data_IF_871581016430
#
_entry.id   IF_871581016430
#
_cell.length_a   1.000
_cell.length_b   1.000
_cell.length_c   1.000
_cell.angle_alpha   90.00
_cell.angle_beta   90.00
_cell.angle_gamma   90.00
#
_symmetry.space_group_name_H-M   'P 1'
#
loop_
_entity.id
_entity.type
_entity.pdbx_description
1 polymer ?
#
# COMPACT_ATOMS: atom_id res chain seq x y z
N UNK A 1 11.32 1.95 23.01
CA UNK A 1 11.69 2.60 21.45
C UNK A 1 10.73 3.65 21.02
N UNK A 2 9.44 2.56 21.71
CA UNK A 2 7.78 3.71 20.69
C UNK A 2 8.05 5.22 21.68
N UNK A 3 8.53 5.31 22.85
CA UNK A 3 8.29 6.60 23.90
C UNK A 3 9.81 7.56 23.13
N UNK A 4 10.36 6.83 22.30
CA UNK A 4 11.88 7.50 21.37
C UNK A 4 11.11 8.10 20.64
N UNK A 5 10.44 7.28 19.93
CA UNK A 5 9.69 7.76 18.60
C UNK A 5 8.58 8.75 18.39
N UNK A 6 8.18 8.80 19.38
CA UNK A 6 6.94 9.64 19.97
C UNK A 6 7.36 11.37 20.47
N UNK A 7 8.48 11.26 20.39
CA UNK A 7 9.09 12.66 20.69
C UNK A 7 8.68 13.22 19.48
N UNK A 8 9.67 12.61 18.35
CA UNK A 8 9.71 13.07 17.04
C UNK A 8 8.35 13.80 16.67
N UNK A 9 7.15 13.44 17.29
CA UNK A 9 5.57 13.79 17.06
C UNK A 9 5.42 13.21 15.57
N UNK A 10 5.36 11.95 15.62
CA UNK A 10 5.09 11.30 14.24
C UNK A 10 3.56 11.56 13.97
N UNK A 11 3.32 10.89 12.82
CA UNK A 11 1.84 10.47 12.74
C UNK A 11 1.43 9.25 13.22
N UNK A 12 1.85 8.64 13.11
CA UNK A 12 1.64 7.41 12.94
C UNK A 12 2.97 6.47 13.44
N UNK A 13 2.86 4.78 13.98
CA UNK A 13 4.10 4.44 14.52
C UNK A 13 4.14 2.96 13.54
N UNK A 14 5.31 2.73 12.71
CA UNK A 14 5.19 1.67 12.18
C UNK A 14 6.50 0.86 12.50
N UNK A 15 5.81 -0.61 12.60
CA UNK A 15 6.09 -1.67 12.67
C UNK A 15 6.80 -2.68 11.73
N UNK A 16 7.70 -3.23 11.88
CA UNK A 16 8.43 -4.19 10.72
C UNK A 16 8.51 -5.59 11.16
N UNK A 17 6.91 -5.99 11.52
CA UNK A 17 6.68 -7.75 11.91
C UNK A 17 7.20 -8.68 11.51
N UNK A 18 7.43 -8.46 9.84
CA UNK A 18 8.13 -9.66 9.35
C UNK A 18 8.91 -9.48 8.30
N UNK A 19 9.75 -9.52 7.66
CA UNK A 19 11.00 -9.78 6.80
C UNK A 19 9.74 -9.82 5.44
N UNK A 20 10.93 -9.36 4.41
CA UNK A 20 10.08 -9.28 3.31
C UNK A 20 10.65 -10.24 1.89
N UNK A 21 10.56 -9.52 1.16
CA UNK A 21 10.89 -10.26 -0.51
C UNK A 21 12.52 -9.97 -0.50
N UNK A 22 13.14 -8.99 -0.26
CA UNK A 22 14.21 -8.65 -0.32
C UNK A 22 15.63 -9.43 0.58
N UNK A 23 14.91 -9.72 1.93
CA UNK A 23 15.78 -10.48 2.75
C UNK A 23 15.37 -11.92 2.73
N UNK A 24 14.03 -12.62 1.93
CA UNK A 24 13.86 -13.86 1.51
C UNK A 24 15.23 -14.52 1.19
N UNK A 25 15.76 -15.66 2.62
CA UNK A 25 17.02 -16.18 2.09
C UNK A 25 16.57 -18.03 1.06
N UNK A 26 14.82 -18.23 1.82
CA UNK A 26 14.49 -19.64 1.64
C UNK A 26 13.42 -19.14 1.19
N UNK A 27 12.88 -20.01 -0.25
CA UNK A 27 11.79 -20.44 -1.01
C UNK A 27 10.70 -20.87 -0.47
N UNK A 28 9.52 -20.08 -0.19
CA UNK A 28 8.65 -20.49 0.58
C UNK A 28 8.44 -19.78 1.61
N UNK A 29 9.33 -18.44 1.95
CA UNK A 29 9.44 -18.39 3.15
C UNK A 29 9.99 -16.55 2.98
N UNK A 30 8.73 -15.82 2.17
CA UNK A 30 9.22 -14.39 2.08
C UNK A 30 9.25 -13.33 3.23
N UNK A 31 8.15 -13.62 4.44
CA UNK A 31 7.81 -12.82 5.58
C UNK A 31 8.34 -13.74 6.75
N UNK A 32 9.69 -13.87 7.29
CA UNK A 32 9.58 -14.60 8.44
C UNK A 32 9.81 -13.50 9.41
N UNK A 33 9.09 -14.31 10.62
CA UNK A 33 8.36 -13.23 11.40
C UNK A 33 9.53 -12.92 12.47
N UNK A 34 9.55 -11.39 12.70
CA UNK A 34 11.15 -10.84 13.11
C UNK A 34 10.83 -10.19 14.48
N UNK A 35 9.28 -10.04 14.51
CA UNK A 35 8.95 -9.26 15.99
C UNK A 35 7.51 -10.80 16.52
N UNK A 36 8.54 -10.94 17.59
CA UNK A 36 7.31 -11.68 18.11
C UNK A 36 6.19 -11.14 18.74
N UNK A 37 5.32 -11.77 19.67
CA UNK A 37 3.73 -11.66 19.57
C UNK A 37 3.47 -10.44 20.93
N UNK A 38 4.61 -10.75 21.60
CA UNK A 38 3.77 -10.05 23.11
C UNK A 38 5.02 -8.64 22.64
N UNK A 39 6.04 -8.55 22.04
CA UNK A 39 6.64 -7.40 20.86
C UNK A 39 5.62 -6.80 20.33
N UNK A 40 5.24 -7.49 19.75
CA UNK A 40 4.04 -6.23 18.84
C UNK A 40 2.84 -5.98 19.95
N UNK A 41 2.25 -6.70 21.02
CA UNK A 41 0.87 -6.19 21.87
C UNK A 41 1.64 -4.98 22.78
N UNK A 42 3.38 -4.95 22.91
CA UNK A 42 3.13 -3.94 23.84
C UNK A 42 3.74 -2.46 23.27
N UNK A 43 3.95 -3.19 21.65
CA UNK A 43 4.63 -1.69 21.09
C UNK A 43 2.67 -1.43 20.67
N UNK A 44 1.78 -2.10 19.97
CA UNK A 44 0.61 -1.21 19.65
C UNK A 44 0.39 -0.52 20.99
N UNK A 45 0.16 -1.31 22.22
CA UNK A 45 -0.46 -0.63 23.62
C UNK A 45 0.27 0.69 24.06
N UNK A 46 1.54 0.50 23.99
CA UNK A 46 2.19 2.06 24.30
C UNK A 46 1.79 2.97 23.11
N UNK A 47 1.85 2.70 22.03
CA UNK A 47 1.53 3.66 21.09
C UNK A 47 -0.17 4.30 20.99
N UNK A 48 -1.19 3.13 21.24
CA UNK A 48 -2.52 3.86 21.56
C UNK A 48 -2.26 4.67 22.98
N UNK A 49 -1.66 4.14 24.15
CA UNK A 49 -1.76 5.06 25.48
C UNK A 49 -1.51 6.46 24.50
N UNK A 50 -0.10 6.50 23.94
CA UNK A 50 -0.18 7.90 23.53
C UNK A 50 -0.31 8.61 22.59
N UNK A 51 -1.57 7.92 22.17
CA UNK A 51 -2.64 8.41 20.96
C UNK A 51 -1.93 8.18 19.16
N UNK A 52 -1.34 7.45 19.43
CA UNK A 52 -0.69 7.16 17.94
C UNK A 52 -1.52 5.63 17.39
N UNK A 53 -1.56 5.54 15.93
CA UNK A 53 -2.15 4.64 15.44
C UNK A 53 -0.80 3.86 14.75
N UNK A 54 -1.05 2.38 14.66
CA UNK A 54 -0.11 1.67 14.46
C UNK A 54 -0.10 1.31 13.02
N UNK A 55 0.90 1.28 12.29
CA UNK A 55 1.05 0.71 10.55
C UNK A 55 2.01 -0.43 10.92
N UNK A 56 1.77 -1.79 9.88
CA UNK A 56 2.55 -2.88 10.07
C UNK A 56 3.13 -3.56 8.55
N UNK A 57 4.00 -3.71 8.57
CA UNK A 57 4.80 -3.92 7.70
C UNK A 57 5.11 -5.73 7.57
N UNK A 58 3.96 -6.44 6.91
CA UNK A 58 3.70 -8.13 7.00
C UNK A 58 3.55 -7.98 5.58
N UNK A 59 4.50 -9.85 5.24
CA UNK A 59 4.36 -10.60 3.98
C UNK A 59 4.14 -11.86 4.09
N UNK A 60 3.31 -12.12 5.27
CA UNK A 60 3.09 -13.45 5.43
C UNK A 60 1.80 -14.22 6.17
N UNK A 61 0.89 -14.76 6.27
CA UNK A 61 -0.20 -15.38 7.02
C UNK A 61 0.09 -14.89 8.42
N UNK A 62 1.13 -15.60 8.97
CA UNK A 62 1.47 -16.05 10.40
C UNK A 62 2.16 -14.03 10.73
N UNK A 63 2.41 -13.07 9.70
CA UNK A 63 3.20 -12.40 10.19
C UNK A 63 1.32 -11.76 10.35
N UNK A 64 0.79 -11.46 9.68
CA UNK A 64 -0.74 -10.66 9.53
C UNK A 64 -1.38 -11.11 10.33
N UNK A 65 -1.61 -12.62 11.01
CA UNK A 65 -2.39 -12.57 12.11
C UNK A 65 -1.84 -12.15 13.26
N UNK A 66 -0.42 -12.20 13.30
CA UNK A 66 0.35 -11.60 14.45
C UNK A 66 0.02 -10.20 14.86
N UNK A 67 0.07 -9.30 13.77
CA UNK A 67 -0.30 -7.61 13.93
C UNK A 67 -1.55 -8.03 14.33
N UNK A 68 -2.77 -8.04 13.57
CA UNK A 68 -4.49 -8.06 13.93
C UNK A 68 -4.43 -8.74 15.15
N UNK A 69 -4.04 -9.70 15.62
CA UNK A 69 -4.20 -10.21 17.17
C UNK A 69 -3.28 -8.86 18.22
N UNK A 70 -2.77 -8.32 18.01
CA UNK A 70 -2.11 -7.55 18.85
C UNK A 70 -2.45 -6.34 18.68
N UNK A 71 -2.73 -5.79 17.73
CA UNK A 71 -3.46 -4.50 18.06
C UNK A 71 -3.14 -3.56 17.11
N UNK A 72 -2.34 -4.08 16.18
CA UNK A 72 -2.44 -3.29 14.94
C UNK A 72 -3.43 -1.93 14.33
N UNK A 73 -3.47 -0.87 13.46
CA UNK A 73 -4.87 -0.45 13.22
C UNK A 73 -4.63 -0.40 11.77
N UNK A 74 -3.14 -1.02 10.66
CA UNK A 74 -3.47 -1.20 9.82
C UNK A 74 -2.46 -2.09 9.00
N UNK A 75 -2.57 -2.82 7.84
CA UNK A 75 -1.77 -3.79 7.41
C UNK A 75 -0.91 -3.50 6.16
N UNK A 76 0.01 -3.13 6.17
CA UNK A 76 0.63 -2.68 4.77
C UNK A 76 0.90 -4.08 4.24
N UNK A 77 0.84 -3.95 2.66
CA UNK A 77 0.96 -5.51 1.76
C UNK A 77 0.31 -6.97 2.09
N UNK A 78 0.53 -7.49 3.04
CA UNK A 78 -0.82 -8.66 3.68
C UNK A 78 -0.12 -9.89 2.89
N UNK A 79 -0.81 -10.87 3.43
CA UNK A 79 -0.94 -11.77 2.77
C UNK A 79 -2.29 -12.31 3.45
N UNK A 80 -2.85 -13.50 2.67
CA UNK A 80 -4.00 -14.22 2.77
C UNK A 80 -3.94 -14.75 3.98
N UNK A 81 -4.68 -14.86 4.62
CA UNK A 81 -5.27 -15.73 6.21
C UNK A 81 -6.72 -16.06 6.29
N UNK A 82 -6.98 -17.00 7.40
CA UNK A 82 -8.01 -17.95 7.51
C UNK A 82 -9.30 -16.69 8.05
N UNK A 83 -10.61 -17.33 7.87
CA UNK A 83 -11.55 -16.67 7.79
C UNK A 83 -12.01 -15.85 9.40
N UNK A 84 -11.39 -16.66 10.32
CA UNK A 84 -11.63 -16.20 11.36
C UNK A 84 -10.66 -14.79 12.18
N UNK A 85 -9.23 -14.81 11.16
CA UNK A 85 -8.25 -13.89 11.32
C UNK A 85 -8.99 -12.28 10.29
N UNK A 86 -9.89 -12.53 9.75
CA UNK A 86 -9.91 -11.83 8.82
C UNK A 86 -11.68 -10.87 9.52
N UNK A 87 -12.63 -12.10 9.96
CA UNK A 87 -13.39 -11.35 11.13
C UNK A 87 -12.77 -10.76 12.15
N UNK A 88 -11.90 -10.92 12.50
CA UNK A 88 -11.20 -10.60 13.85
C UNK A 88 -10.50 -9.11 13.31
N UNK A 89 -10.00 -8.99 11.93
CA UNK A 89 -9.95 -7.71 11.04
C UNK A 89 -10.87 -7.15 11.11
N UNK A 90 -12.09 -7.20 10.48
CA UNK A 90 -13.33 -6.67 10.35
C UNK A 90 -13.74 -6.06 11.91
N UNK A 91 -14.07 -6.87 12.59
CA UNK A 91 -14.68 -6.14 14.20
C UNK A 91 -13.55 -5.32 14.81
N UNK A 92 -12.19 -5.31 14.61
CA UNK A 92 -11.72 -4.55 15.12
C UNK A 92 -11.26 -2.83 14.05
N UNK A 93 -11.58 -3.08 12.84
CA UNK A 93 -11.51 -2.21 12.31
C UNK A 93 -10.30 -1.69 11.79
N UNK A 94 -9.37 -2.74 11.10
CA UNK A 94 -8.30 -2.82 10.90
C UNK A 94 -8.24 -2.94 9.39
N UNK A 95 -7.79 -2.14 8.29
CA UNK A 95 -7.85 -2.06 7.23
C UNK A 95 -6.26 -2.39 6.70
N UNK A 96 -6.54 -2.34 5.05
CA UNK A 96 -5.55 -3.16 4.31
C UNK A 96 -4.91 -1.60 3.36
N UNK A 97 -3.74 -1.72 3.72
CA UNK A 97 -3.24 -0.91 2.63
C UNK A 97 -2.23 -1.91 1.10
N UNK A 98 -2.81 -1.84 0.13
CA UNK A 98 -2.53 -2.90 -0.93
C UNK A 98 -1.78 -1.62 -1.60
N UNK A 99 -0.24 -2.57 -2.02
CA UNK A 99 0.70 -1.93 -2.20
C UNK A 99 1.26 -3.22 -3.66
N UNK A 100 0.52 -3.46 -4.55
CA UNK A 100 1.08 -4.48 -5.65
C UNK A 100 2.46 -3.99 -6.17
N UNK A 101 2.30 -2.65 -6.39
CA UNK A 101 3.48 -2.42 -7.59
C UNK A 101 5.02 -2.44 -6.82
N UNK A 102 5.36 -2.63 -5.70
CA UNK A 102 6.75 -3.10 -5.09
C UNK A 102 6.96 -4.57 -5.60
N UNK A 103 5.68 -5.53 -5.27
CA UNK A 103 6.01 -6.56 -5.21
C UNK A 103 6.04 -7.58 -6.71
N UNK A 104 5.71 -6.64 -7.67
CA UNK A 104 5.36 -6.79 -9.06
C UNK A 104 6.56 -7.15 -10.12
N UNK A 105 7.50 -6.37 -9.66
CA UNK A 105 8.80 -6.09 -10.85
C UNK A 105 9.89 -7.70 -9.92
N UNK A 106 10.20 -7.86 -8.67
CA UNK A 106 10.07 -9.17 -7.97
C UNK A 106 9.66 -10.71 -8.54
N UNK A 107 8.02 -10.85 -8.71
CA UNK A 107 7.10 -11.34 -9.20
C UNK A 107 7.08 -11.52 -11.07
N UNK A 108 7.28 -10.78 -11.59
CA UNK A 108 7.15 -10.98 -13.04
C UNK A 108 7.68 -10.58 -13.97
N UNK A 109 8.84 -9.79 -13.23
CA UNK A 109 10.27 -9.56 -14.44
C UNK A 109 11.23 -10.61 -14.43
N UNK A 110 11.93 -10.64 -15.51
CA UNK A 110 13.16 -11.48 -16.20
C UNK A 110 14.01 -11.23 -14.87
N UNK A 111 14.77 -11.85 -14.59
CA UNK A 111 15.50 -11.92 -13.49
C UNK A 111 17.17 -10.74 -13.79
N UNK A 112 16.73 -11.33 -15.26
CA UNK A 112 18.22 -10.28 -15.63
C UNK A 112 17.92 -9.01 -16.16
N UNK A 113 16.31 -8.65 -15.56
CA UNK A 113 16.06 -7.54 -15.39
C UNK A 113 15.97 -6.72 -13.99
N UNK A 114 15.42 -7.49 -13.16
CA UNK A 114 14.78 -7.32 -11.75
C UNK A 114 16.22 -7.16 -11.13
N UNK A 115 17.51 -8.44 -11.74
CA UNK A 115 18.59 -8.71 -10.69
C UNK A 115 17.84 -9.30 -9.64
N UNK A 116 16.99 -9.76 -9.10
CA UNK A 116 16.52 -10.79 -8.22
C UNK A 116 16.92 -11.65 -8.07
N UNK A 117 17.59 -12.68 -6.72
CA UNK A 117 18.00 -14.01 -6.89
C UNK A 117 16.49 -14.65 -7.19
N UNK A 118 16.87 -16.21 -7.45
CA UNK A 118 15.84 -16.90 -7.52
C UNK A 118 14.90 -17.36 -5.93
N UNK A 119 15.32 -17.29 -4.99
CA UNK A 119 14.44 -17.37 -3.87
C UNK A 119 14.50 -15.94 -3.83
N UNK A 120 14.09 -14.70 -3.96
CA UNK A 120 13.35 -13.04 -4.11
C UNK A 120 12.55 -13.81 -4.89
N UNK A 121 13.28 -14.18 -6.92
CA UNK A 121 11.53 -13.87 -7.04
C UNK A 121 10.62 -15.06 -7.22
N UNK A 122 10.64 -16.60 -6.60
CA UNK A 122 9.68 -17.19 -5.74
C UNK A 122 8.93 -16.91 -4.72
N UNK A 123 9.48 -16.20 -3.96
CA UNK A 123 9.18 -15.14 -2.92
C UNK A 123 8.12 -14.47 -3.14
N UNK A 124 8.97 -13.65 -4.23
CA UNK A 124 7.89 -12.36 -4.70
C UNK A 124 6.90 -12.87 -5.05
N UNK A 125 6.63 -13.95 -5.96
CA UNK A 125 5.27 -14.48 -6.80
C UNK A 125 4.50 -14.78 -5.02
N UNK A 126 4.74 -15.65 -4.47
CA UNK A 126 4.16 -15.29 -2.94
C UNK A 126 3.84 -14.36 -2.32
N UNK A 127 4.62 -13.28 -2.05
CA UNK A 127 3.87 -12.18 -2.12
C UNK A 127 2.88 -11.48 -2.86
N UNK A 128 3.08 -11.14 -4.32
CA UNK A 128 2.41 -10.16 -5.00
C UNK A 128 1.53 -11.14 -5.44
N UNK A 129 1.21 -12.32 -4.94
CA UNK A 129 -0.54 -13.18 -5.00
C UNK A 129 -1.20 -12.94 -3.34
N UNK A 130 -0.23 -13.08 -2.50
CA UNK A 130 -0.73 -12.77 -1.92
C UNK A 130 -1.54 -11.41 -1.14
N UNK A 131 -1.06 -10.18 -1.52
CA UNK A 131 -1.55 -9.22 -1.49
C UNK A 131 -2.93 -8.95 -1.94
N UNK A 132 -2.39 -9.45 -3.00
CA UNK A 132 -4.15 -9.46 -4.50
C UNK A 132 -5.39 -10.41 -3.26
N UNK A 133 -4.77 -11.64 -2.73
CA UNK A 133 -5.48 -12.04 -2.80
C UNK A 133 -6.36 -11.95 -1.39
N UNK A 134 -5.24 -11.22 -0.27
CA UNK A 134 -5.60 -10.37 0.77
C UNK A 134 -6.80 -9.49 0.73
N UNK A 135 -6.13 -8.47 -0.33
CA UNK A 135 -7.03 -7.18 -0.91
C UNK A 135 -8.72 -8.27 -1.40
N UNK A 136 -8.90 -9.13 -2.23
CA UNK A 136 -9.85 -9.91 -2.46
C UNK A 136 -10.58 -9.81 -1.39
N UNK A 137 -10.21 -10.60 -0.27
CA UNK A 137 -10.92 -11.31 0.90
C UNK A 137 -11.76 -9.97 1.69
N UNK A 138 -10.90 -8.48 1.54
CA UNK A 138 -10.83 -7.36 2.61
C UNK A 138 -12.28 -6.86 1.84
N UNK A 139 -11.95 -7.01 0.34
CA UNK A 139 -13.41 -6.56 -0.38
C UNK A 139 -14.52 -6.98 -0.03
N UNK A 140 -14.43 -8.61 -0.21
CA UNK A 140 -16.08 -8.92 -0.23
C UNK A 140 -16.17 -8.89 1.06
N UNK A 141 -15.70 -8.63 1.95
CA UNK A 141 -16.12 -8.31 3.38
C UNK A 141 -16.46 -6.79 3.93
N UNK A 142 -16.47 -6.20 3.30
CA UNK A 142 -16.51 -4.34 3.37
C UNK A 142 -15.25 -4.36 4.25
N UNK A 143 -14.00 -4.91 4.62
CA UNK A 143 -13.07 -4.50 4.98
C UNK A 143 -12.37 -3.23 4.03
N UNK A 144 -11.73 -2.09 4.85
CA UNK A 144 -11.76 -0.86 3.81
C UNK A 144 -9.71 -1.68 3.11
N UNK A 145 -9.64 -1.04 1.73
CA UNK A 145 -8.52 -1.42 1.52
C UNK A 145 -7.97 -0.04 0.61
N UNK A 146 -6.89 0.21 1.46
CA UNK A 146 -6.46 1.82 0.39
C UNK A 146 -4.99 1.64 -0.62
N UNK A 147 -4.55 1.68 -0.87
CA UNK A 147 -3.85 1.83 -2.04
C UNK A 147 -2.44 2.96 -1.84
N UNK A 148 -1.35 2.04 -2.04
CA UNK A 148 0.24 2.95 -1.57
C UNK A 148 0.88 2.08 -2.34
N UNK A 149 2.33 2.97 -3.09
CA UNK A 149 3.41 2.32 -3.67
C UNK A 149 4.43 2.08 -3.27
N UNK A 150 4.80 2.46 -2.22
CA UNK A 150 6.20 1.70 -1.22
C UNK A 150 7.84 2.15 -2.03
N UNK A 151 7.13 3.41 -2.28
CA UNK A 151 8.47 4.10 -3.69
C UNK A 151 9.22 4.04 -2.62
N UNK A 152 10.43 4.05 -3.78
CA UNK A 152 12.02 3.99 -3.65
C UNK A 152 12.07 1.92 -3.64
N UNK A 153 11.48 1.15 -3.58
CA UNK A 153 12.06 -0.28 -3.71
C UNK A 153 11.85 0.11 -5.29
N UNK A 154 12.66 -1.18 -6.15
CA UNK A 154 13.20 -1.19 -7.16
C UNK A 154 12.38 -1.28 -8.08
N UNK A 155 12.47 -0.22 -9.37
CA UNK A 155 11.15 -0.09 -10.45
C UNK A 155 10.41 1.36 -9.58
N UNK A 156 10.18 1.50 -8.29
CA UNK A 156 8.85 2.14 -8.06
C UNK A 156 9.21 3.47 -8.03
N UNK A 157 8.44 4.36 -8.26
CA UNK A 157 8.84 5.95 -8.62
C UNK A 157 7.95 6.72 -7.94
N UNK A 158 8.16 8.11 -7.64
CA UNK A 158 6.90 8.71 -6.77
C UNK A 158 6.33 9.53 -7.54
N UNK A 159 5.83 8.81 -9.17
CA UNK A 159 5.05 9.47 -10.29
C UNK A 159 4.20 8.79 -10.49
N UNK A 160 4.65 7.03 -10.22
CA UNK A 160 3.45 5.75 -10.91
C UNK A 160 2.41 5.73 -9.79
N UNK A 161 1.97 6.50 -9.00
CA UNK A 161 0.51 5.93 -8.11
C UNK A 161 -0.57 5.43 -8.82
N UNK A 162 -0.69 5.87 -10.39
CA UNK A 162 -1.25 5.97 -11.15
C UNK A 162 -1.65 4.30 -11.17
N UNK A 163 0.01 3.27 -11.54
CA UNK A 163 -0.09 2.41 -11.99
C UNK A 163 -0.19 1.41 -11.30
N UNK A 164 -0.25 1.95 -9.59
CA UNK A 164 -1.14 0.98 -8.35
C UNK A 164 -2.31 1.08 -8.65
N UNK A 165 -3.00 2.06 -9.08
CA UNK A 165 -4.48 2.18 -9.45
C UNK A 165 -4.58 0.92 -10.51
N UNK A 166 -3.92 1.11 -10.97
CA UNK A 166 -4.53 0.17 -12.63
C UNK A 166 -4.14 -1.47 -12.31
N UNK A 167 -3.10 -1.18 -11.27
CA UNK A 167 -3.19 -2.49 -11.04
C UNK A 167 -4.45 -3.38 -10.45
N UNK A 168 -4.46 -2.66 -9.55
CA UNK A 168 -5.59 -3.06 -8.36
C UNK A 168 -6.81 -3.30 -8.76
N UNK A 169 -7.07 -2.58 -10.45
CA UNK A 169 -8.12 -2.69 -11.10
C UNK A 169 -7.71 -3.91 -11.97
N UNK A 170 -7.01 -4.33 -12.60
CA UNK A 170 -6.18 -5.32 -12.98
C UNK A 170 -6.61 -7.12 -12.56
N UNK A 171 -5.63 -6.88 -11.08
CA UNK A 171 -5.70 -8.10 -10.20
C UNK A 171 -6.48 -8.43 -9.32
N UNK A 172 -7.42 -7.16 -8.74
CA UNK A 172 -8.74 -7.03 -7.41
C UNK A 172 -9.92 -7.24 -8.82
N UNK A 173 -9.41 -6.82 -9.93
CA UNK A 173 -11.31 -6.60 -10.57
C UNK A 173 -12.15 -5.53 -9.82
N UNK A 174 -11.74 -4.66 -9.31
CA UNK A 174 -12.51 -3.44 -8.60
C UNK A 174 -12.84 -2.34 -10.12
N UNK A 175 -13.88 -1.85 -10.58
CA UNK A 175 -13.67 -0.66 -11.60
C UNK A 175 -13.04 0.52 -11.25
N UNK A 176 -12.64 1.19 -12.48
CA UNK A 176 -11.89 2.34 -11.98
C UNK A 176 -12.46 3.73 -11.31
N UNK A 177 -13.53 3.96 -10.92
CA UNK A 177 -14.19 4.77 -9.85
C UNK A 177 -13.54 4.26 -8.69
N UNK A 178 -13.56 2.67 -8.56
CA UNK A 178 -13.58 2.51 -6.78
C UNK A 178 -11.86 2.43 -6.80
N UNK A 179 -11.08 2.17 -7.60
CA UNK A 179 -9.56 2.51 -7.38
C UNK A 179 -8.97 3.92 -7.45
N UNK A 180 -9.99 4.78 -8.14
CA UNK A 180 -10.26 6.56 -7.73
C UNK A 180 -10.22 6.86 -6.19
N UNK A 181 -11.68 6.11 -6.27
CA UNK A 181 -12.47 6.61 -4.20
C UNK A 181 -11.06 5.87 -3.38
N UNK A 182 -10.68 4.53 -3.52
CA UNK A 182 -10.27 4.15 -2.48
C UNK A 182 -8.21 4.76 -2.59
N UNK A 183 -7.71 5.77 -4.04
CA UNK A 183 -6.48 6.16 -3.46
C UNK A 183 -6.34 7.97 -3.39
N UNK A 184 -7.74 8.09 -3.25
CA UNK A 184 -8.01 9.63 -2.76
C UNK A 184 -9.00 9.68 -1.31
N UNK A 185 -10.14 9.63 -1.21
CA UNK A 185 -11.20 9.77 0.12
C UNK A 185 -10.89 8.64 0.70
N UNK A 186 -10.76 7.33 0.78
CA UNK A 186 -10.54 6.17 1.71
C UNK A 186 -9.58 6.32 2.00
N UNK A 187 -8.43 6.68 1.14
CA UNK A 187 -6.89 6.79 1.77
C UNK A 187 -6.81 7.78 2.98
N UNK A 188 -7.59 9.49 2.70
CA UNK A 188 -7.49 9.95 3.56
C UNK A 188 -8.54 9.83 4.51
N UNK A 189 -9.73 9.29 4.59
CA UNK A 189 -10.16 8.56 6.38
C UNK A 189 -9.45 8.01 6.61
N UNK A 190 -8.69 6.96 5.92
CA UNK A 190 -7.70 6.08 6.68
C UNK A 190 -7.23 6.40 7.32
N UNK A 191 -6.47 7.89 6.81
CA UNK A 191 -5.08 8.29 7.38
C UNK A 191 -5.75 9.36 8.66
N UNK A 192 -7.34 9.70 8.46
CA UNK A 192 -7.63 10.52 9.61
C UNK A 192 -7.45 12.10 9.30
N UNK A 193 -7.60 12.39 7.99
CA UNK A 193 -7.59 13.54 7.52
C UNK A 193 -8.60 13.60 5.86
N UNK A 194 -9.71 12.84 6.29
CA UNK A 194 -10.91 13.09 4.98
C UNK A 194 -11.42 13.95 5.54
N UNK A 195 -11.93 14.89 6.65
CA UNK A 195 -12.68 15.91 6.74
C UNK A 195 -11.99 17.31 6.23
N UNK A 196 -10.57 16.89 5.71
CA UNK A 196 -10.01 17.94 4.74
C UNK A 196 -9.77 17.77 4.05
N UNK A 197 -9.66 16.67 3.51
CA UNK A 197 -8.80 16.26 2.04
C UNK A 197 -9.64 14.81 1.73
N UNK A 198 -9.01 14.62 -0.07
CA UNK A 198 -9.39 13.00 -0.80
C UNK A 198 -11.02 13.45 -0.98
N UNK A 199 -11.51 14.25 -1.45
CA UNK A 199 -12.77 14.87 -2.46
C UNK A 199 -12.70 16.18 -2.47
N UNK A 200 -13.19 16.57 -3.86
CA UNK A 200 -13.26 17.88 -3.99
C UNK A 200 -14.55 18.35 -3.31
N UNK A 201 -14.72 19.13 -2.31
CA UNK A 201 -15.46 19.52 -1.76
C UNK A 201 -15.86 20.87 -0.87
N UNK A 202 -16.62 21.74 -0.80
CA UNK A 202 -16.94 22.90 -0.31
C UNK A 202 -16.06 23.20 1.40
N UNK A 203 -14.61 23.72 1.86
CA UNK A 203 -14.20 23.73 2.96
C UNK A 203 -13.22 22.48 3.26
N UNK A 204 -13.08 21.82 2.10
CA UNK A 204 -11.75 21.21 2.23
C UNK A 204 -10.50 21.94 1.55
N UNK A 205 -9.11 21.75 1.51
CA UNK A 205 -8.23 21.43 1.12
C UNK A 205 -8.53 22.02 -0.45
N UNK A 206 -7.86 22.87 -1.20
CA UNK A 206 -7.66 22.40 -2.77
C UNK A 206 -6.51 22.01 -2.87
N UNK A 207 -6.86 20.83 -2.75
CA UNK A 207 -5.66 19.54 -3.74
C UNK A 207 -6.21 18.78 -4.78
N UNK A 208 -5.60 19.02 -5.84
CA UNK A 208 -6.50 18.50 -6.78
C UNK A 208 -5.82 18.21 -8.24
N UNK A 209 -5.69 17.08 -9.04
CA UNK A 209 -5.29 17.07 -10.42
C UNK A 209 -6.30 17.32 -11.76
N UNK A 210 -5.72 18.03 -12.62
CA UNK A 210 -6.56 17.94 -13.76
C UNK A 210 -5.91 17.22 -15.02
N UNK A 211 -6.54 16.28 -15.46
CA UNK A 211 -6.22 15.28 -16.99
C UNK A 211 -6.54 15.80 -18.15
N UNK A 212 -6.07 15.32 -19.04
CA UNK A 212 -6.73 15.37 -20.79
C UNK A 212 -8.04 14.81 -20.80
N UNK A 213 -7.68 13.48 -20.30
CA UNK A 213 -9.17 12.47 -20.35
C UNK A 213 -9.73 11.49 -19.30
N UNK A 214 -10.88 11.08 -19.50
CA UNK A 214 -11.61 10.26 -18.10
C UNK A 214 -11.11 9.33 -17.90
N UNK A 215 -9.99 9.60 -16.82
CA UNK A 215 -9.93 8.56 -15.78
C UNK A 215 -11.02 7.40 -15.23
N UNK A 216 -12.24 7.88 -15.04
CA UNK A 216 -13.25 6.80 -15.03
C UNK A 216 -13.25 5.73 -16.93
N UNK A 217 -12.89 6.16 -17.62
CA UNK A 217 -12.59 5.08 -18.54
C UNK A 217 -11.41 4.72 -18.62
N UNK A 218 -10.31 5.64 -18.48
CA UNK A 218 -9.04 4.83 -18.95
C UNK A 218 -7.66 6.01 -18.09
N UNK A 219 -7.65 4.69 -16.79
CA UNK A 219 -6.32 4.62 -15.82
C UNK A 219 -5.31 5.51 -16.09
N UNK A 220 -5.00 5.53 -17.15
CA UNK A 220 -3.76 5.45 -18.18
C UNK A 220 -4.00 6.99 -18.22
N UNK A 221 -4.67 8.00 -18.33
CA UNK A 221 -4.78 9.35 -18.45
C UNK A 221 -4.23 9.93 -17.01
N UNK A 222 -4.43 9.52 -15.73
CA UNK A 222 -3.11 9.62 -14.90
C UNK A 222 -2.26 9.67 -15.22
N UNK A 223 -1.48 9.43 -15.88
CA UNK A 223 0.16 9.68 -16.63
C UNK A 223 0.68 10.93 -16.76
N UNK A 224 -0.38 11.68 -17.37
CA UNK A 224 -0.07 12.96 -17.69
C UNK A 224 -0.87 14.14 -17.38
N UNK A 225 -0.46 14.71 -16.22
CA UNK A 225 -1.22 15.81 -15.30
C UNK A 225 -1.18 17.00 -16.42
N UNK A 226 -2.45 17.93 -16.66
CA UNK A 226 -2.49 19.02 -17.35
C UNK A 226 -1.93 20.26 -15.87
N UNK A 227 -2.60 19.69 -14.96
CA UNK A 227 -2.10 20.86 -13.74
C UNK A 227 -2.47 20.01 -12.47
N UNK A 228 -2.02 20.33 -11.52
CA UNK A 228 -1.55 20.18 -10.01
C UNK A 228 -1.86 21.31 -9.30
N UNK A 229 -2.66 21.28 -8.31
CA UNK A 229 -3.14 22.52 -7.65
C UNK A 229 -2.90 21.60 -5.55
N UNK A 230 -2.19 22.37 -5.95
CA UNK A 230 -1.90 22.42 -3.69
C UNK A 230 -2.01 23.49 -2.84
N UNK A 231 -2.61 22.61 -2.10
CA UNK A 231 -2.87 24.13 -1.04
C UNK A 231 -3.45 25.16 -1.75
N UNK A 232 -4.44 25.44 -2.76
CA UNK A 232 -4.76 26.31 -3.71
C UNK A 232 -3.80 27.36 -4.64
N UNK A 233 -2.33 26.45 -4.33
CA UNK A 233 -1.43 26.62 -5.34
C UNK A 233 -1.52 25.99 -7.12
N UNK A 234 -1.32 26.86 -8.06
CA UNK A 234 -1.43 26.13 -9.23
C UNK A 234 -0.08 25.54 -9.77
N UNK A 235 0.26 24.80 -10.41
CA UNK A 235 1.41 23.87 -11.17
C UNK A 235 0.61 23.03 -12.54
N UNK A 236 1.11 24.90 -13.34
CA UNK A 236 0.84 24.74 -14.87
C UNK A 236 1.74 23.73 -15.68
N UNK A 237 1.17 22.37 -16.16
CA UNK A 237 1.86 21.75 -16.87
C UNK A 237 3.49 21.11 -16.37
N UNK A 238 2.72 20.11 -14.86
CA UNK A 238 4.23 20.25 -14.37
C UNK A 238 4.71 19.00 -14.81
N UNK A 239 6.06 18.69 -14.92
CA UNK A 239 7.31 18.24 -15.91
C UNK A 239 7.62 17.25 -14.78
N UNK A 240 7.48 15.98 -14.86
CA UNK A 240 8.73 15.40 -14.28
C UNK A 240 9.69 14.15 -14.85
N UNK A 241 10.62 14.38 -14.40
CA UNK A 241 11.69 13.42 -15.17
C UNK A 241 11.19 11.86 -15.31
N UNK A 242 10.68 11.38 -16.32
CA UNK A 242 10.35 9.72 -16.28
C UNK A 242 11.97 8.74 -16.04
N UNK A 243 11.92 7.64 -15.98
CA UNK A 243 13.13 7.28 -16.06
C UNK A 243 12.66 6.08 -17.29
N UNK A 244 12.86 6.57 -18.41
CA UNK A 244 12.50 5.52 -19.41
C UNK A 244 13.12 3.74 -19.81
N UNK A 245 13.73 3.64 -18.79
CA UNK A 245 13.89 2.10 -18.47
C UNK A 245 13.06 1.48 -17.69
N UNK A 246 12.90 2.00 -16.99
CA UNK A 246 11.21 1.52 -15.43
C UNK A 246 10.07 1.61 -16.90
N UNK A 247 9.84 2.88 -17.11
CA UNK A 247 8.39 3.18 -17.69
C UNK A 247 8.32 1.97 -18.49
N UNK A 248 9.48 1.65 -19.81
CA UNK A 248 9.57 0.37 -20.84
C UNK A 248 9.32 -0.66 -20.23
N UNK A 249 9.53 -1.20 -18.67
CA UNK A 249 9.45 -2.47 -18.67
C UNK A 249 8.41 -2.64 -17.87
N UNK A 250 7.72 -1.59 -16.85
CA UNK A 250 6.66 -1.31 -16.36
C UNK A 250 5.21 -1.68 -17.41
N UNK A 251 5.57 -0.60 -18.47
CA UNK A 251 4.42 -0.67 -19.45
C UNK A 251 4.02 -1.92 -20.14
N UNK A 252 5.11 -3.01 -20.09
CA UNK A 252 4.95 -4.92 -20.64
C UNK A 252 3.74 -5.11 -19.63
N UNK A 253 2.86 -4.73 -18.41
CA UNK A 253 2.07 -4.99 -17.67
C UNK A 253 0.70 -4.14 -17.41
N UNK A 254 0.45 -3.31 -18.14
CA UNK A 254 -0.67 -2.48 -18.90
C UNK A 254 -1.29 -3.59 -19.45
#
# INVERSE_FOLDING_TARGET
YVDKVAKDNPDWIKLMITGGVMDAEVVGEPGVLRMQPEIVKAACDRAHELGYKVCAHVESPLGVKVAIENGVDSIEHGAKVDEATMDLMKERGIFQVSTISPALPYALFDRSISHATYEQQENGKIVFNGIIDMAKECLKRDIPVGLGTDTACPYITQYDMWRELYYFVKYCGVSNAFALYSATLLNAELAGVGEDLGSIEAGKFADMIVVKKNPLEDLTALRELEMVVKDGIIYDHPVVKKLDNVEKELDKFL
#
